data_IF_577235201088
#
_entry.id   IF_577235201088
#
_cell.length_a   1.000
_cell.length_b   1.000
_cell.length_c   1.000
_cell.angle_alpha   90.00
_cell.angle_beta   90.00
_cell.angle_gamma   90.00
#
_symmetry.space_group_name_H-M   'P 1'
#
loop_
_entity.id
_entity.type
_entity.pdbx_description
1 polymer ?
#
# COMPACT_ATOMS: atom_id res chain seq x y z
N UNK A 1 -18.93 3.47 -13.88
CA UNK A 1 -19.20 2.30 -13.00
C UNK A 1 -18.78 3.03 -11.11
N UNK A 2 -18.86 3.27 -10.50
CA UNK A 2 -18.23 3.34 -8.58
C UNK A 2 -17.74 2.16 -8.25
N UNK A 3 -16.56 1.73 -8.46
CA UNK A 3 -15.95 0.42 -7.73
C UNK A 3 -15.90 1.07 -6.08
N UNK A 4 -17.08 0.39 -5.58
CA UNK A 4 -16.98 0.46 -4.36
C UNK A 4 -15.67 0.13 -3.32
N UNK A 5 -15.39 1.73 -2.57
CA UNK A 5 -14.08 1.20 -1.92
C UNK A 5 -14.23 0.38 -0.88
N UNK A 6 -13.51 -0.51 -0.23
CA UNK A 6 -13.32 -1.53 0.64
C UNK A 6 -14.19 -0.77 1.99
N UNK A 7 -15.05 -1.78 2.26
CA UNK A 7 -15.35 -1.91 3.57
C UNK A 7 -15.13 -2.84 4.33
N UNK A 8 -14.21 -2.38 5.00
CA UNK A 8 -13.52 -2.83 5.89
C UNK A 8 -11.47 -2.80 6.17
N UNK A 9 -11.23 -1.29 5.81
CA UNK A 9 -10.16 -0.95 6.25
C UNK A 9 -9.59 -1.68 8.02
N UNK A 10 -10.73 -2.19 8.55
CA UNK A 10 -9.94 -2.33 9.75
C UNK A 10 -9.76 -4.26 9.89
N UNK A 11 -10.22 -4.71 9.14
CA UNK A 11 -9.95 -5.91 8.84
C UNK A 11 -8.44 -6.37 8.04
N UNK A 12 -8.80 -5.49 7.30
CA UNK A 12 -7.22 -5.24 6.61
C UNK A 12 -5.87 -4.85 7.43
N UNK A 13 -6.21 -3.39 8.10
CA UNK A 13 -5.14 -3.29 9.32
C UNK A 13 -4.89 -4.40 10.20
N UNK A 14 -6.02 -5.45 10.93
CA UNK A 14 -5.99 -6.66 11.65
C UNK A 14 -5.28 -7.24 11.07
N UNK A 15 -5.06 -7.74 9.75
CA UNK A 15 -4.16 -8.78 9.22
C UNK A 15 -3.03 -8.46 8.98
N UNK A 16 -2.84 -6.97 8.70
CA UNK A 16 -1.48 -6.43 8.49
C UNK A 16 -0.66 -6.19 9.29
N UNK A 17 -0.70 -6.37 10.69
CA UNK A 17 -0.53 -5.55 12.19
C UNK A 17 0.66 -6.51 12.59
N UNK A 18 0.34 -8.15 11.77
CA UNK A 18 1.48 -8.98 12.20
C UNK A 18 2.74 -8.96 11.53
N UNK A 19 2.71 -7.92 10.58
CA UNK A 19 4.36 -7.58 9.56
C UNK A 19 4.52 -6.31 9.64
N UNK A 20 4.19 -6.23 11.35
CA UNK A 20 4.28 -4.35 12.10
C UNK A 20 5.93 -4.74 12.24
N UNK A 21 6.33 -5.51 12.81
CA UNK A 21 7.58 -6.27 13.51
C UNK A 21 8.43 -5.81 12.09
N UNK A 22 8.07 -5.93 10.71
CA UNK A 22 8.98 -6.06 9.78
C UNK A 22 9.24 -4.56 9.24
N UNK A 23 8.69 -3.53 9.97
CA UNK A 23 8.91 -2.23 9.55
C UNK A 23 9.94 -1.81 10.57
N UNK A 24 11.21 -1.14 10.23
CA UNK A 24 11.05 -0.17 11.59
C UNK A 24 10.60 0.89 11.67
N UNK A 25 9.91 1.66 10.55
CA UNK A 25 8.99 2.57 10.57
C UNK A 25 8.04 2.84 10.62
N UNK A 26 7.26 3.34 11.74
CA UNK A 26 5.53 3.18 11.20
C UNK A 26 4.90 3.88 10.47
N UNK A 27 5.87 4.64 9.69
CA UNK A 27 5.46 5.49 8.74
C UNK A 27 5.46 4.53 7.27
N UNK A 28 6.63 3.59 7.29
CA UNK A 28 6.53 3.03 6.06
C UNK A 28 5.87 1.85 5.98
N UNK A 29 5.51 1.41 7.39
CA UNK A 29 4.38 0.35 7.69
C UNK A 29 2.72 0.81 6.82
N UNK A 30 2.78 1.80 7.07
CA UNK A 30 0.92 2.62 6.99
C UNK A 30 1.17 2.87 5.35
N UNK A 31 1.94 3.14 4.32
CA UNK A 31 2.69 2.96 3.08
C UNK A 31 2.35 1.71 2.58
N UNK A 32 2.93 0.34 3.51
CA UNK A 32 2.77 -1.03 2.98
C UNK A 32 1.23 -1.04 3.17
N UNK A 33 0.62 -0.77 4.32
CA UNK A 33 -1.10 -0.89 4.09
C UNK A 33 -1.89 -0.14 3.30
N UNK A 34 -1.44 1.16 2.79
CA UNK A 34 -1.72 1.04 1.66
C UNK A 34 -2.01 1.20 0.42
N UNK A 35 -0.68 0.56 0.39
CA UNK A 35 -0.29 0.03 -1.43
C UNK A 35 -1.12 -1.75 -0.94
N UNK A 36 -1.45 -2.39 -0.18
CA UNK A 36 -2.17 -3.62 0.16
C UNK A 36 -3.51 -3.29 -0.20
N UNK A 37 -3.97 -2.48 0.62
CA UNK A 37 -5.28 -2.05 0.05
C UNK A 37 -5.69 -1.38 -1.40
N UNK A 38 -4.82 -0.30 -1.94
CA UNK A 38 -4.93 0.18 -3.20
C UNK A 38 -4.66 -1.40 -4.10
N UNK A 39 -3.70 -2.10 -3.83
CA UNK A 39 -3.12 -3.45 -4.49
C UNK A 39 -4.82 -4.19 -4.79
N UNK A 40 -5.46 -4.62 -3.54
CA UNK A 40 -6.54 -5.24 -3.62
C UNK A 40 -8.03 -4.95 -4.28
N UNK A 41 -7.75 -3.40 -4.73
CA UNK A 41 -9.25 -2.57 -5.61
C UNK A 41 -8.20 -2.96 -7.20
N UNK A 42 -7.03 -2.83 -7.71
CA UNK A 42 -6.59 -3.21 -8.20
C UNK A 42 -6.45 -4.02 -9.09
N UNK A 43 -7.15 -3.81 -10.90
CA UNK A 43 -7.55 -5.14 -11.74
C UNK A 43 -6.62 -5.38 -12.43
N UNK A 44 -5.19 -3.84 -12.42
CA UNK A 44 -4.36 -4.11 -12.93
C UNK A 44 -3.12 -3.86 -12.07
N UNK A 45 -1.67 -4.06 -11.91
CA UNK A 45 -0.96 -4.65 -10.82
C UNK A 45 0.01 -3.82 -11.35
N UNK A 46 -0.11 -2.75 -11.98
CA UNK A 46 1.00 -1.29 -12.61
C UNK A 46 1.03 -0.38 -12.20
N UNK A 47 1.99 0.35 -11.55
CA UNK A 47 2.05 1.90 -10.93
C UNK A 47 1.60 2.72 -11.59
N UNK A 48 1.17 3.09 -12.50
CA UNK A 48 0.45 3.89 -13.71
C UNK A 48 -1.23 3.88 -12.90
N UNK A 49 -1.52 2.48 -12.72
CA UNK A 49 -2.75 2.22 -12.32
C UNK A 49 -3.32 2.36 -10.99
N UNK A 50 -2.06 1.96 -10.08
CA UNK A 50 -2.56 2.39 -8.96
C UNK A 50 -2.59 3.78 -8.29
N UNK A 51 -1.44 4.68 -9.16
CA UNK A 51 -1.66 6.41 -9.19
C UNK A 51 -2.89 6.64 -9.65
N UNK A 52 -3.99 5.99 -10.52
CA UNK A 52 -5.11 6.35 -10.95
C UNK A 52 -6.03 5.61 -9.96
N UNK A 53 -6.14 5.00 -9.33
CA UNK A 53 -6.42 4.86 -8.02
C UNK A 53 -6.77 5.64 -6.41
N UNK A 54 -5.10 6.23 -6.66
CA UNK A 54 -5.15 6.80 -5.54
C UNK A 54 -4.96 8.35 -6.32
N UNK A 55 -6.64 8.34 -5.76
CA UNK A 55 -6.68 10.65 -6.46
C UNK A 55 -6.26 11.79 -5.76
N UNK A 56 -5.15 11.36 -4.59
CA UNK A 56 -4.53 12.40 -4.45
C UNK A 56 -3.14 12.82 -4.58
N UNK A 57 -2.40 13.15 -5.06
CA UNK A 57 -1.02 13.68 -5.71
C UNK A 57 -0.11 13.57 -4.44
N UNK A 58 -0.38 14.12 -3.43
CA UNK A 58 0.40 13.50 -2.30
C UNK A 58 0.84 12.52 -1.71
N UNK A 59 -0.34 11.22 -2.19
CA UNK A 59 -0.61 10.18 -1.66
C UNK A 59 0.45 9.21 -2.81
N UNK A 60 -0.02 9.98 -4.04
CA UNK A 60 0.72 8.96 -5.10
C UNK A 60 2.09 9.56 -5.20
N UNK A 61 2.70 10.23 -5.30
CA UNK A 61 4.20 10.58 -4.85
C UNK A 61 4.80 9.90 -3.36
N UNK A 62 3.92 10.00 -2.46
CA UNK A 62 4.82 9.27 -1.51
C UNK A 62 4.64 7.65 -1.94
N UNK A 63 3.78 7.04 -2.44
CA UNK A 63 3.40 5.81 -2.86
C UNK A 63 4.91 5.40 -3.55
N UNK A 64 5.01 6.29 -4.54
CA UNK A 64 5.85 6.12 -5.90
C UNK A 64 7.85 6.04 -4.89
N UNK A 65 7.45 6.64 -3.95
CA UNK A 65 8.98 7.20 -3.11
C UNK A 65 9.12 5.68 -2.32
N UNK A 66 7.93 4.75 -1.94
CA UNK A 66 7.84 3.87 -1.25
C UNK A 66 8.06 2.84 -2.11
N UNK A 67 7.45 2.31 -3.13
CA UNK A 67 8.21 2.00 -3.97
C UNK A 67 9.50 1.31 -4.53
N UNK A 68 10.03 2.66 -4.52
CA UNK A 68 11.44 2.84 -5.10
C UNK A 68 12.32 3.04 -3.66
N UNK A 69 11.81 3.22 -2.90
CA UNK A 69 12.60 2.83 -1.69
C UNK A 69 13.52 1.37 -1.74
N UNK A 70 14.74 1.18 -0.99
CA UNK A 70 15.11 0.10 -0.57
C UNK A 70 14.53 -1.04 0.47
N UNK A 71 13.33 -0.78 0.81
CA UNK A 71 12.34 -1.32 1.70
C UNK A 71 12.49 -3.05 1.86
N UNK A 72 12.88 -3.23 0.68
CA UNK A 72 12.65 -4.86 -0.03
C UNK A 72 13.75 -5.20 -0.01
N UNK A 73 15.15 -4.40 0.15
CA UNK A 73 16.66 -5.33 -0.25
C UNK A 73 16.61 -6.28 0.91
N UNK A 74 15.72 -6.68 2.30
CA UNK A 74 16.07 -7.58 2.96
C UNK A 74 15.13 -7.62 4.23
N UNK A 75 13.67 -7.63 3.57
CA UNK A 75 12.43 -7.22 4.48
C UNK A 75 11.32 -8.34 4.30
N UNK A 76 10.55 -8.20 3.06
CA UNK A 76 9.54 -8.98 2.87
C UNK A 76 9.35 -9.47 1.70
N UNK A 77 10.00 -9.36 0.01
CA UNK A 77 9.71 -10.37 -0.43
C UNK A 77 10.76 -11.22 -1.38
N UNK A 78 11.00 -11.67 -0.10
CA UNK A 78 12.53 -13.44 0.03
C UNK A 78 11.43 -14.35 -0.08
#
# INVERSE_FOLDING_TARGET
MEIPVVKNREILDGLLINYRSAFPEIRQFRHFSELISVLNNSEKRSVAHLNSIISDHANQSNMNRFLSSKIDEDLIFH
#
